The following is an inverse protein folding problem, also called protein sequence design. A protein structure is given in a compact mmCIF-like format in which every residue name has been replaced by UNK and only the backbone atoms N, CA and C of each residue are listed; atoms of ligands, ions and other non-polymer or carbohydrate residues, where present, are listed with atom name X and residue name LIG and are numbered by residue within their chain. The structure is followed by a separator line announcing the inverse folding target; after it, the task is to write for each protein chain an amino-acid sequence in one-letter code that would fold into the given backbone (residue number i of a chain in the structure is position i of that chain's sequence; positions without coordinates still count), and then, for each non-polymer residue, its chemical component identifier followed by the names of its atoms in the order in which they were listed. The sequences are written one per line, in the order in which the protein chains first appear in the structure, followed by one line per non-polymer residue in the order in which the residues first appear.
data_IF_036458206957
#
_entry.id   IF_036458206957
#
_cell.length_a   1.000
_cell.length_b   1.000
_cell.length_c   1.000
_cell.angle_alpha   90.00
_cell.angle_beta   90.00
_cell.angle_gamma   90.00
#
_symmetry.space_group_name_H-M   'P 1'
#
loop_
_entity.id
_entity.type
_entity.pdbx_description
1 polymer ?
#
# COMPACT_ATOMS: atom_id res chain seq x y z
N UNK A 1 4.39 -0.02 -27.01
CA UNK A 1 3.84 -0.39 -26.05
C UNK A 1 4.89 -0.95 -25.13
N UNK A 2 4.89 0.24 -24.00
CA UNK A 2 5.92 -0.01 -22.28
C UNK A 2 5.28 -1.32 -22.14
N UNK A 3 6.07 -2.51 -21.47
CA UNK A 3 5.97 -3.48 -20.69
C UNK A 3 5.56 -2.68 -19.31
N UNK A 4 4.26 -3.20 -18.45
CA UNK A 4 4.47 -2.66 -17.23
C UNK A 4 5.49 -3.06 -16.06
N UNK A 5 5.05 -2.69 -15.29
CA UNK A 5 6.92 -2.89 -14.10
C UNK A 5 5.67 -4.24 -13.75
N UNK A 6 6.68 -5.52 -13.48
CA UNK A 6 6.00 -6.46 -12.96
C UNK A 6 5.78 -5.94 -11.76
N UNK A 7 4.27 -6.79 -11.39
CA UNK A 7 4.17 -6.78 -9.84
C UNK A 7 4.46 -7.30 -9.02
N UNK A 8 5.49 -8.66 -9.24
CA UNK A 8 6.31 -9.12 -8.31
C UNK A 8 7.53 -8.25 -8.08
N UNK A 9 7.64 -8.06 -8.85
CA UNK A 9 9.29 -7.04 -8.70
C UNK A 9 8.72 -5.50 -7.87
N UNK A 10 7.55 -5.32 -8.29
CA UNK A 10 6.59 -4.45 -6.34
C UNK A 10 6.84 -4.63 -5.43
N UNK A 11 6.01 -6.07 -5.36
CA UNK A 11 5.88 -6.60 -4.12
C UNK A 11 7.50 -6.89 -3.68
N UNK A 12 8.05 -7.43 -4.07
CA UNK A 12 9.67 -8.03 -3.90
C UNK A 12 10.72 -6.72 -3.16
N UNK A 13 10.35 -5.30 -3.91
CA UNK A 13 10.91 -4.47 -3.40
C UNK A 13 10.78 -3.87 -2.00
N UNK A 14 8.77 -3.73 -1.88
CA UNK A 14 8.37 -3.59 -0.80
C UNK A 14 8.52 -4.11 0.63
N UNK A 15 8.28 -5.92 0.23
CA UNK A 15 8.74 -6.36 1.07
C UNK A 15 10.14 -6.38 1.72
N UNK A 16 11.25 -5.81 0.90
CA UNK A 16 12.65 -5.63 1.36
C UNK A 16 12.51 -4.58 2.17
N UNK A 17 12.42 -3.24 1.77
CA UNK A 17 12.22 -2.10 2.44
C UNK A 17 11.46 -2.65 4.01
N UNK A 18 10.18 -3.06 3.82
CA UNK A 18 9.61 -3.70 5.14
C UNK A 18 10.32 -4.45 5.92
N UNK A 19 10.89 -5.53 5.69
CA UNK A 19 12.01 -5.86 6.51
C UNK A 19 13.18 -5.09 6.79
N UNK A 20 13.54 -4.17 5.98
CA UNK A 20 14.72 -3.35 6.31
C UNK A 20 14.45 -2.41 7.50
N UNK A 21 13.07 -2.30 7.76
CA UNK A 21 12.10 -1.31 8.98
C UNK A 21 11.88 -1.73 9.95
N UNK A 22 12.13 -3.67 9.89
CA UNK A 22 11.56 -4.44 10.69
C UNK A 22 9.80 -4.19 10.88
N UNK A 23 9.72 -4.14 9.83
CA UNK A 23 7.96 -3.96 10.30
C UNK A 23 7.57 -5.90 10.38
N UNK A 24 6.19 -5.53 11.39
CA UNK A 24 6.03 -7.13 11.50
C UNK A 24 4.66 -7.45 10.75
N UNK A 25 3.46 -6.47 10.74
CA UNK A 25 2.04 -6.18 10.71
C UNK A 25 1.69 -5.41 9.52
N UNK A 26 1.48 -5.15 8.73
CA UNK A 26 1.17 -4.07 7.07
C UNK A 26 -0.29 -4.45 7.09
N UNK A 27 -1.05 -3.02 7.19
CA UNK A 27 -2.25 -2.73 6.34
C UNK A 27 -1.97 -2.65 5.14
N UNK A 28 -3.21 -3.50 4.57
CA UNK A 28 -2.85 -3.06 2.87
C UNK A 28 -4.09 -2.41 2.40
N UNK A 29 -4.03 -1.66 1.73
CA UNK A 29 -4.53 -0.87 1.15
C UNK A 29 -4.75 -0.42 -0.41
N UNK A 30 -5.81 -0.67 -1.35
CA UNK A 30 -5.65 -1.09 -2.50
C UNK A 30 -6.81 -1.12 -3.45
N UNK A 31 -6.98 -1.63 -4.72
CA UNK A 31 -8.09 -1.83 -5.28
C UNK A 31 -8.78 -3.14 -4.56
N UNK A 32 -9.92 -3.43 -4.66
CA UNK A 32 -10.95 -4.69 -4.44
C UNK A 32 -9.74 -5.63 -4.68
N UNK A 33 -9.20 -6.30 -5.83
CA UNK A 33 -8.51 -7.21 -5.83
C UNK A 33 -7.21 -7.71 -5.11
N UNK A 34 -6.39 -6.14 -5.19
CA UNK A 34 -5.56 -6.22 -4.20
C UNK A 34 -5.63 -6.60 -3.03
N UNK A 35 -6.77 -6.04 -2.19
CA UNK A 35 -7.06 -6.25 -1.23
C UNK A 35 -7.58 -7.58 -0.91
N UNK A 36 -7.81 -8.18 -1.39
CA UNK A 36 -8.81 -9.64 -1.54
C UNK A 36 -7.97 -10.84 -1.84
N UNK A 37 -7.32 -10.51 -3.15
CA UNK A 37 -6.52 -12.01 -2.81
C UNK A 37 -5.04 -11.89 -2.60
N UNK A 38 -4.88 -12.81 -2.14
CA UNK A 38 -3.45 -13.07 -1.56
C UNK A 38 -2.06 -13.13 -2.71
N UNK A 39 -2.29 -12.62 -3.27
CA UNK A 39 -1.18 -12.56 -4.72
C UNK A 39 0.09 -11.70 -3.85
N UNK A 40 -0.61 -10.48 -3.00
CA UNK A 40 0.27 -9.22 -2.42
C UNK A 40 0.71 -9.84 -0.87
N UNK A 41 0.07 -10.51 -0.44
CA UNK A 41 0.26 -10.71 1.17
C UNK A 41 0.96 -12.05 0.80
N UNK A 42 1.36 -12.78 0.63
CA UNK A 42 1.66 -14.35 0.14
C UNK A 42 3.38 -13.82 0.59
N UNK A 43 3.84 -13.12 -0.10
CA UNK A 43 5.16 -12.81 -0.25
C UNK A 43 5.97 -12.17 1.13
N UNK A 44 4.87 -11.92 2.11
CA UNK A 44 5.47 -11.36 3.08
C UNK A 44 4.75 -12.27 3.97
N UNK A 45 4.46 -12.86 3.72
CA UNK A 45 3.68 -14.28 4.94
C UNK A 45 5.38 -15.10 4.61
N UNK A 46 5.86 -14.83 3.48
CA UNK A 46 6.79 -16.04 3.56
C UNK A 46 8.18 -15.89 4.28
N UNK A 47 8.53 -14.58 4.56
CA UNK A 47 9.34 -13.90 5.33
C UNK A 47 9.00 -13.49 6.35
N UNK A 48 7.91 -13.93 7.16
CA UNK A 48 7.73 -13.78 8.12
C UNK A 48 6.74 -12.16 8.63
N UNK A 49 6.51 -11.75 7.89
CA UNK A 49 5.51 -10.94 7.90
C UNK A 49 3.85 -10.71 8.00
N UNK A 50 3.20 -10.39 8.26
CA UNK A 50 2.01 -10.40 8.29
C UNK A 50 1.15 -9.45 7.50
N UNK A 51 0.18 -9.34 6.39
CA UNK A 51 -0.61 -8.36 6.15
C UNK A 51 -1.80 -8.54 6.02
N UNK A 52 -2.05 -7.53 6.49
CA UNK A 52 -3.93 -7.82 6.66
C UNK A 52 -4.93 -6.42 5.65
N UNK A 53 -5.50 -6.58 5.12
CA UNK A 53 -6.28 -5.79 4.22
C UNK A 53 -7.91 -5.53 4.81
N UNK A 54 -8.48 -4.55 4.77
CA UNK A 54 -9.72 -4.11 5.78
C UNK A 54 -10.66 -5.02 5.23
N UNK A 55 -11.75 -4.88 5.80
CA UNK A 55 -12.94 -6.08 5.48
C UNK A 55 -14.26 -5.21 5.40
N UNK A 56 -15.11 -5.70 4.77
CA UNK A 56 -16.56 -5.22 4.96
C UNK A 56 -16.74 -3.97 4.75
N UNK A 57 -17.55 -3.25 5.30
CA UNK A 57 -17.50 -1.67 5.10
C UNK A 57 -16.61 -1.29 4.67
N UNK A 58 -15.29 -1.13 5.70
CA UNK A 58 -14.27 -0.12 5.45
C UNK A 58 -13.46 -0.88 3.81
N UNK A 59 -13.03 -2.26 3.74
CA UNK A 59 -13.11 -2.82 2.04
C UNK A 59 -13.78 -1.66 1.35
N UNK A 60 -15.35 -2.03 1.11
CA UNK A 60 -15.57 -1.51 0.49
C UNK A 60 -16.04 0.03 -0.14
N UNK A 61 -15.66 0.63 1.34
CA UNK A 61 -14.98 2.35 1.30
C UNK A 61 -14.09 2.45 0.42
N UNK A 62 -12.88 2.12 0.68
CA UNK A 62 -11.54 1.71 0.02
C UNK A 62 -11.65 1.92 -1.68
N UNK A 63 -12.08 0.65 -1.48
CA UNK A 63 -12.19 0.13 -3.20
C UNK A 63 -12.95 0.91 -4.02
N UNK A 64 -14.20 1.34 -3.53
CA UNK A 64 -15.21 2.07 -3.93
C UNK A 64 -14.60 3.70 -4.10
N UNK A 65 -14.12 4.41 -3.55
CA UNK A 65 -13.12 5.42 -3.14
C UNK A 65 -12.05 5.61 -4.22
N UNK A 66 -11.79 4.92 -4.29
CA UNK A 66 -10.36 4.49 -5.23
C UNK A 66 -11.13 4.35 -6.53
N UNK A 67 -12.04 3.66 -7.26
CA UNK A 67 -12.76 3.02 -8.65
C UNK A 67 -13.90 4.82 -8.73
N UNK A 68 -13.91 5.23 -7.87
CA UNK A 68 -15.15 6.59 -8.44
C UNK A 68 -14.20 7.92 -7.93
N UNK A 69 -12.85 7.87 -7.58
CA UNK A 69 -12.51 9.10 -7.37
C UNK A 69 -11.30 9.21 -7.96
N UNK A 70 -10.08 8.21 -6.95
CA UNK A 70 -9.04 8.33 -6.83
C UNK A 70 -8.29 7.81 -8.18
N UNK A 71 -8.70 7.47 -9.53
CA UNK A 71 -8.61 6.83 -10.47
C UNK A 71 -8.81 7.96 -11.27
N UNK A 72 -10.25 8.56 -11.18
CA UNK A 72 -10.46 9.74 -11.96
C UNK A 72 -9.73 11.42 -11.04
N UNK A 73 -8.71 11.18 -10.46
CA UNK A 73 -7.91 12.71 -10.24
C UNK A 73 -8.79 13.36 -9.52
N UNK A 74 -9.90 12.63 -8.51
CA UNK A 74 -10.64 13.60 -7.79
C UNK A 74 -10.00 13.37 -5.85
N UNK A 75 -9.38 13.96 -5.68
CA UNK A 75 -9.26 14.06 -3.99
C UNK A 75 -10.04 14.98 -3.05
N UNK A 76 -10.66 14.63 -2.35
CA UNK A 76 -11.62 15.04 -1.36
C UNK A 76 -10.95 14.97 0.16
N UNK A 77 -11.65 15.80 0.84
CA UNK A 77 -11.28 15.72 2.00
C UNK A 77 -11.91 15.03 3.37
N UNK A 78 -12.94 14.48 2.94
CA UNK A 78 -13.88 13.72 3.56
C UNK A 78 -13.59 12.19 3.19
N UNK A 79 -13.43 12.21 1.50
CA UNK A 79 -12.15 10.88 1.43
C UNK A 79 -11.24 10.56 1.90
N UNK A 80 -10.36 11.69 2.19
CA UNK A 80 -9.10 11.40 3.21
C UNK A 80 -9.70 10.87 4.58
N UNK A 81 -10.32 12.05 5.21
CA UNK A 81 -10.64 11.65 6.80
C UNK A 81 -11.19 10.21 6.23
N UNK A 82 -12.11 9.66 6.04
CA UNK A 82 -11.96 8.22 5.60
C UNK A 82 -11.45 7.22 5.62
N UNK A 83 -10.17 7.40 5.06
CA UNK A 83 -9.43 6.58 4.69
C UNK A 83 -8.32 6.72 5.91
N UNK A 84 -8.45 7.92 6.66
CA UNK A 84 -7.45 7.95 8.16
C UNK A 84 -8.13 7.14 9.09
N UNK A 85 -9.63 7.23 8.86
CA UNK A 85 -10.28 6.25 9.75
C UNK A 85 -10.15 5.03 9.47
N UNK A 86 -10.10 4.40 8.11
CA UNK A 86 -9.72 3.35 8.56
C UNK A 86 -8.79 2.37 8.56
N UNK A 87 -7.33 3.27 8.66
CA UNK A 87 -6.30 3.25 9.01
C UNK A 87 -6.13 3.08 10.68
N UNK A 88 -6.91 3.76 11.24
CA UNK A 88 -7.23 3.56 13.28
C UNK A 88 -7.74 2.45 13.16
N UNK A 89 -8.61 1.94 12.09
CA UNK A 89 -9.45 0.62 12.68
C UNK A 89 -8.43 -0.48 12.47
N UNK A 90 -7.87 -0.63 11.26
CA UNK A 90 -6.88 -1.58 11.51
C UNK A 90 -6.04 -1.40 12.65
N UNK A 91 -5.22 0.02 13.16
CA UNK A 91 -4.39 0.18 14.15
C UNK A 91 -4.81 -0.84 15.58
N UNK A 92 -6.37 -0.47 15.54
CA UNK A 92 -7.15 -0.69 16.63
C UNK A 92 -6.87 -2.41 16.71
N UNK A 93 -7.53 -2.36 15.76
CA UNK A 93 -8.11 -4.00 15.55
C UNK A 93 -7.04 -5.20 14.81
N UNK A 94 -6.62 -4.69 14.35
CA UNK A 94 -5.43 -5.75 13.88
C UNK A 94 -4.29 -5.33 14.61
N UNK A 95 -3.28 -3.90 15.06
CA UNK A 95 -2.57 -3.71 15.75
C UNK A 95 -1.14 -3.53 14.36
N UNK A 96 -1.82 -3.50 13.20
CA UNK A 96 -1.19 -2.73 12.53
C UNK A 96 0.58 -1.92 12.67
N UNK A 97 1.44 -2.46 12.00
CA UNK A 97 2.58 -1.08 12.57
C UNK A 97 2.95 -0.40 11.58
N UNK A 98 2.16 -0.79 10.00
CA UNK A 98 2.42 0.52 8.95
C UNK A 98 1.24 0.09 8.01
N UNK A 99 1.16 0.69 6.94
CA UNK A 99 0.38 0.87 5.87
C UNK A 99 1.32 0.33 4.43
N UNK A 100 0.54 0.03 3.20
CA UNK A 100 1.15 -0.38 2.63
C UNK A 100 -0.06 0.06 1.60
N UNK A 101 0.51 0.84 0.57
CA UNK A 101 -0.34 1.87 -0.89
C UNK A 101 -0.16 0.93 -2.24
N UNK A 102 -0.91 -0.22 -2.29
CA UNK A 102 -0.75 -1.17 -3.45
C UNK A 102 -1.30 -0.65 -4.61
N UNK A 103 -1.81 0.54 -4.92
CA UNK A 103 -2.52 1.12 -5.89
C UNK A 103 -1.56 2.60 -6.06
N UNK A 104 -1.50 2.97 -7.57
CA UNK A 104 -0.69 3.90 -8.14
C UNK A 104 -1.21 5.15 -7.85
N UNK A 105 -2.72 5.16 -7.62
CA UNK A 105 -3.67 6.50 -7.05
C UNK A 105 -3.35 6.84 -5.62
N UNK A 106 -2.75 5.90 -4.61
CA UNK A 106 -3.49 5.85 -3.78
C UNK A 106 -2.42 7.11 -2.67
N UNK A 107 -1.04 7.71 -3.12
CA UNK A 107 -0.44 8.35 -3.02
C UNK A 107 -1.23 9.91 -2.32
N UNK A 108 -1.60 10.17 -4.00
CA UNK A 108 -2.84 11.55 -3.97
C UNK A 108 -3.89 11.53 -2.92
N UNK A 109 -4.24 10.78 -2.53
CA UNK A 109 -5.17 11.26 -0.89
C UNK A 109 -4.54 10.80 0.37
N UNK A 110 -2.77 10.81 0.00
CA UNK A 110 -2.48 10.76 1.35
C UNK A 110 -1.51 11.47 1.32
N UNK A 111 -0.90 12.68 0.16
CA UNK A 111 -0.13 14.04 0.07
C UNK A 111 -0.69 14.60 0.97
N UNK A 112 0.49 15.30 2.10
CA UNK A 112 0.23 16.64 3.07
C UNK A 112 -0.37 15.50 4.26
N UNK A 113 -1.23 14.42 4.30
CA UNK A 113 -1.23 13.99 5.24
C UNK A 113 0.24 13.26 6.05
N UNK A 114 0.12 13.52 7.71
CA UNK A 114 0.89 12.88 8.79
C UNK A 114 -0.09 11.02 9.00
N UNK A 115 0.60 10.53 8.80
CA UNK A 115 0.03 8.52 9.26
C UNK A 115 1.04 8.83 10.71
N UNK A 116 0.16 8.49 11.57
CA UNK A 116 0.87 7.97 13.09
C UNK A 116 1.84 6.41 12.78
N UNK A 117 1.76 6.14 11.81
CA UNK A 117 2.78 4.63 11.31
C UNK A 117 3.18 5.18 10.40
N UNK A 118 4.16 4.13 9.78
CA UNK A 118 4.96 4.41 8.08
C UNK A 118 3.75 3.93 7.12
N UNK A 119 4.49 4.59 5.84
CA UNK A 119 3.78 4.16 5.04
C UNK A 119 4.39 3.67 4.11
N UNK A 120 4.55 2.44 3.06
CA UNK A 120 4.90 1.99 2.03
C UNK A 120 4.43 2.58 0.89
N UNK A 121 4.93 3.18 0.04
CA UNK A 121 4.32 3.61 -0.98
C UNK A 121 4.86 2.87 -1.97
N UNK A 122 4.56 1.72 -2.39
CA UNK A 122 5.09 0.67 -3.20
C UNK A 122 5.65 1.35 -4.58
N UNK A 123 4.90 2.14 -5.19
CA UNK A 123 5.64 2.77 -6.52
C UNK A 123 7.09 3.17 -6.14
N UNK A 124 6.46 4.41 -5.37
CA UNK A 124 8.05 4.98 -4.90
C UNK A 124 9.38 3.97 -4.59
N UNK A 125 9.15 3.09 -3.51
CA UNK A 125 10.17 2.21 -3.17
C UNK A 125 10.61 1.66 -4.81
N UNK A 126 9.93 1.12 -5.28
CA UNK A 126 10.29 0.24 -6.64
C UNK A 126 11.07 1.27 -7.57
N UNK A 127 11.07 2.47 -7.62
CA UNK A 127 11.65 3.74 -8.23
C UNK A 127 13.20 3.72 -7.61
N UNK A 128 12.83 3.42 -6.16
CA UNK A 128 14.17 3.73 -5.79
C UNK A 128 14.89 2.75 -5.95
N UNK A 129 14.46 1.41 -5.66
CA UNK A 129 15.03 0.40 -6.37
C UNK A 129 15.76 0.24 -7.25
N UNK A 130 15.20 0.44 -8.55
CA UNK A 130 15.97 1.09 -9.68
C UNK A 130 16.57 1.44 -10.33
N UNK A 131 16.48 2.94 -9.49
CA UNK A 131 17.62 3.92 -9.76
C UNK A 131 19.09 3.47 -9.07
N UNK A 132 18.89 2.51 -7.33
CA UNK A 132 20.14 1.39 -7.45
C UNK A 132 20.57 1.19 -8.06
N UNK A 133 19.88 0.12 -8.50
CA UNK A 133 20.87 -1.18 -9.83
C UNK A 133 20.86 -0.36 -10.80
N UNK A 134 20.73 0.31 -11.09
CA UNK A 134 21.26 1.51 -12.35
C UNK A 134 22.28 1.92 -12.04
N UNK A 135 23.00 2.45 -10.88
CA UNK A 135 23.78 3.10 -10.35
C UNK A 135 24.76 2.20 -9.64
N UNK A 136 24.61 0.91 -9.71
CA UNK A 136 25.27 0.01 -9.37
C UNK A 136 26.02 -0.73 -10.80
N UNK A 137 25.04 -0.61 -11.66
CA UNK A 137 25.96 -0.65 -13.04
C UNK A 137 26.46 -0.19 -14.45
N UNK A 138 26.27 1.19 -13.56
CA UNK A 138 27.30 1.79 -14.53
C UNK A 138 28.71 2.11 -14.06
#
# INVERSE_FOLDING_TARGET
EKSPVPLISIIKATQEEASVQGLKKIGLLGTRFTMEEDFFKKPFRDVGIEVVAPKGKDLNFIAEKIASELEHGIVRQDTKAGFLKVIENLMIEEKIDSVALGCTELPLIFDGLELPIPCLDTLEIHSRALLSAMELSS
#
